data_IF_002720280285
#
_entry.id   IF_002720280285
#
_cell.length_a   1.000
_cell.length_b   1.000
_cell.length_c   1.000
_cell.angle_alpha   90.00
_cell.angle_beta   90.00
_cell.angle_gamma   90.00
#
_symmetry.space_group_name_H-M   'P 1'
#
loop_
_entity.id
_entity.type
_entity.pdbx_description
1 polymer ?
#
# COMPACT_ATOMS: atom_id res chain seq x y z
N UNK A 1 -13.79 14.28 -3.21
CA UNK A 1 -13.88 12.48 -3.80
C UNK A 1 -14.37 12.40 -2.83
N UNK A 2 -14.65 11.02 -2.52
CA UNK A 2 -15.03 10.03 -1.60
C UNK A 2 -14.75 8.86 -1.63
N UNK A 3 -15.12 8.14 -0.11
CA UNK A 3 -14.04 7.22 0.38
C UNK A 3 -14.83 5.73 -0.65
N UNK A 4 -15.84 6.07 -1.65
CA UNK A 4 -16.59 5.45 -2.02
C UNK A 4 -15.97 5.45 -3.63
N UNK A 5 -15.78 6.57 -4.06
CA UNK A 5 -15.16 6.82 -5.71
C UNK A 5 -14.16 6.09 -5.19
N UNK A 6 -13.35 6.27 -4.05
CA UNK A 6 -11.53 5.38 -4.06
C UNK A 6 -11.76 3.92 -4.45
N UNK A 7 -13.17 3.58 -3.54
CA UNK A 7 -12.84 1.92 -3.81
C UNK A 7 -13.09 1.52 -4.99
N UNK A 8 -14.19 2.36 -5.57
CA UNK A 8 -14.07 2.46 -7.19
C UNK A 8 -13.16 2.14 -8.17
N UNK A 9 -12.16 2.72 -7.68
CA UNK A 9 -10.95 3.56 -8.34
C UNK A 9 -10.15 2.00 -8.13
N UNK A 10 -10.27 1.39 -7.11
CA UNK A 10 -9.22 0.16 -6.53
C UNK A 10 -9.94 -0.84 -7.77
N UNK A 11 -11.30 -0.89 -7.92
CA UNK A 11 -11.93 -2.03 -8.69
C UNK A 11 -11.52 -1.96 -10.19
N UNK A 12 -11.42 -0.80 -10.27
CA UNK A 12 -10.86 -0.45 -11.88
C UNK A 12 -9.41 -0.69 -12.35
N UNK A 13 -8.66 -1.18 -10.70
CA UNK A 13 -6.91 -1.47 -10.94
C UNK A 13 -6.61 -0.23 -11.52
N UNK A 14 -7.18 1.16 -11.09
CA UNK A 14 -6.47 2.24 -11.21
C UNK A 14 -5.67 2.77 -9.82
N UNK A 15 -4.73 2.00 -9.77
CA UNK A 15 -3.78 2.03 -8.30
C UNK A 15 -3.40 3.63 -7.60
N UNK A 16 -2.50 3.74 -8.88
CA UNK A 16 -1.95 5.30 -8.46
C UNK A 16 -2.33 6.26 -8.51
N UNK A 17 -3.87 6.41 -9.00
CA UNK A 17 -4.77 7.28 -9.15
C UNK A 17 -5.84 7.15 -7.29
N UNK A 18 -5.79 6.31 -7.00
CA UNK A 18 -6.57 5.58 -6.01
C UNK A 18 -5.74 6.48 -4.65
N UNK A 19 -4.28 5.36 -4.91
CA UNK A 19 -3.72 6.02 -3.73
C UNK A 19 -3.40 7.79 -3.80
N UNK A 20 -3.36 7.93 -4.75
CA UNK A 20 -2.73 9.66 -4.84
C UNK A 20 -4.04 10.45 -4.35
N UNK A 21 -5.51 10.17 -4.80
CA UNK A 21 -6.57 10.29 -4.37
C UNK A 21 -7.07 10.61 -2.24
N UNK A 22 -6.36 9.17 -1.88
CA UNK A 22 -6.49 8.62 -1.02
C UNK A 22 -5.60 9.83 0.19
N UNK A 23 -4.56 10.20 -0.24
CA UNK A 23 -3.48 10.69 0.93
C UNK A 23 -3.78 11.91 1.13
N UNK A 24 -4.85 12.90 0.48
CA UNK A 24 -4.73 14.54 1.37
C UNK A 24 -6.35 14.22 1.97
N UNK A 25 -6.79 13.20 1.87
CA UNK A 25 -8.25 12.88 2.19
C UNK A 25 -8.01 12.02 3.81
N UNK A 26 -6.84 11.44 3.83
CA UNK A 26 -6.40 10.93 5.24
C UNK A 26 -5.77 11.81 5.99
N UNK A 27 -4.78 12.43 5.54
CA UNK A 27 -4.62 13.98 6.19
C UNK A 27 -5.55 14.83 6.80
N UNK A 28 -6.42 14.97 6.77
CA UNK A 28 -7.12 16.06 7.00
C UNK A 28 -8.31 15.00 8.09
N UNK A 29 -8.58 14.15 7.37
CA UNK A 29 -9.57 13.14 7.96
C UNK A 29 -8.88 11.74 8.30
N UNK A 30 -9.06 11.27 9.86
CA UNK A 30 -8.63 10.11 10.30
C UNK A 30 -9.79 9.15 10.49
N UNK A 31 -10.96 9.02 9.94
CA UNK A 31 -12.18 8.61 10.34
C UNK A 31 -12.24 7.20 9.75
N UNK A 32 -12.90 6.59 10.35
CA UNK A 32 -12.76 4.55 10.46
C UNK A 32 -12.41 4.36 8.38
N UNK A 33 -13.25 4.49 8.16
CA UNK A 33 -13.36 4.26 6.55
C UNK A 33 -12.59 4.88 6.21
N UNK A 34 -12.03 5.98 5.79
CA UNK A 34 -11.18 6.71 5.23
C UNK A 34 -9.35 6.41 5.63
N UNK A 35 -9.63 5.06 6.78
CA UNK A 35 -7.91 4.88 7.50
C UNK A 35 -8.17 3.55 6.84
N UNK A 36 -9.19 2.68 6.39
CA UNK A 36 -9.52 1.71 5.80
C UNK A 36 -8.84 1.91 4.39
N UNK A 37 -9.71 2.49 3.76
CA UNK A 37 -9.32 3.01 2.36
C UNK A 37 -7.67 3.45 2.24
N UNK A 38 -7.21 3.81 3.05
CA UNK A 38 -5.57 4.29 2.99
C UNK A 38 -5.24 3.05 3.22
N UNK A 39 -5.26 2.40 4.18
CA UNK A 39 -4.88 1.28 3.88
C UNK A 39 -5.01 -0.09 3.04
N UNK A 40 -5.77 -0.14 2.42
CA UNK A 40 -6.10 -0.88 1.23
C UNK A 40 -5.11 -0.29 -0.27
N UNK A 41 -5.16 1.43 -0.45
CA UNK A 41 -4.85 1.46 -1.03
C UNK A 41 -3.17 1.72 -0.93
N UNK A 42 -2.47 1.83 -0.03
CA UNK A 42 -1.19 1.18 0.10
C UNK A 42 -0.53 0.62 -0.44
N UNK A 43 -1.74 -0.76 0.37
CA UNK A 43 -1.21 -2.33 -0.35
C UNK A 43 -0.84 -2.48 -1.59
N UNK A 44 -2.31 -2.06 -2.46
CA UNK A 44 -2.45 -2.13 -3.60
C UNK A 44 -0.79 -1.26 -4.58
N UNK A 45 -0.51 -0.18 -3.80
CA UNK A 45 0.18 1.02 -4.24
C UNK A 45 1.96 -0.08 -4.36
N UNK A 46 2.03 -0.51 -2.86
CA UNK A 46 2.77 -1.26 -2.17
C UNK A 46 2.75 -2.32 -2.98
N UNK A 47 1.94 -3.10 -3.76
CA UNK A 47 2.24 -4.05 -4.55
C UNK A 47 2.62 -3.63 -6.24
N UNK A 48 2.40 -2.91 -6.86
CA UNK A 48 2.50 -2.05 -7.79
C UNK A 48 4.31 -2.14 -7.73
N UNK A 49 4.66 -0.96 -7.09
CA UNK A 49 6.09 -0.73 -6.96
C UNK A 49 6.85 -2.08 -6.34
N UNK A 50 6.81 -3.09 -5.98
CA UNK A 50 7.50 -4.32 -5.64
C UNK A 50 7.48 -5.62 -6.90
N UNK A 51 6.43 -5.09 -7.71
CA UNK A 51 6.12 -5.97 -9.00
C UNK A 51 7.35 -4.72 -10.05
N UNK A 52 7.56 -3.61 -9.88
CA UNK A 52 8.62 -3.02 -10.83
C UNK A 52 9.86 -3.30 -10.09
N UNK A 53 10.09 -3.29 -9.27
CA UNK A 53 11.52 -3.46 -8.52
C UNK A 53 11.70 -4.48 -9.10
N UNK A 54 10.91 -6.00 -9.44
CA UNK A 54 11.40 -7.19 -9.94
C UNK A 54 11.53 -7.08 -11.43
N UNK A 55 11.06 -6.25 -12.34
CA UNK A 55 11.73 -5.88 -13.39
C UNK A 55 13.22 -5.96 -13.84
N UNK A 56 13.92 -5.39 -12.43
CA UNK A 56 15.11 -4.98 -12.63
C UNK A 56 15.56 -3.88 -13.62
N UNK A 57 14.38 -2.64 -13.91
CA UNK A 57 14.81 -1.94 -14.05
C UNK A 57 15.79 -0.91 -13.68
N UNK A 58 16.22 0.11 -14.51
CA UNK A 58 16.67 1.46 -13.98
C UNK A 58 16.11 2.16 -12.24
N UNK A 59 14.33 1.97 -12.31
CA UNK A 59 14.13 2.31 -11.60
C UNK A 59 13.57 1.09 -10.17
N UNK A 60 14.65 -0.09 -10.65
CA UNK A 60 14.00 -0.77 -9.15
C UNK A 60 14.44 -0.43 -7.73
N UNK A 61 15.66 -0.07 -7.53
CA UNK A 61 15.95 0.61 -6.16
C UNK A 61 14.94 1.77 -5.69
N UNK A 62 14.39 2.76 -6.68
CA UNK A 62 13.94 3.70 -6.65
C UNK A 62 12.68 3.32 -6.20
N UNK A 63 11.77 2.13 -6.84
CA UNK A 63 10.50 1.46 -6.33
C UNK A 63 10.63 0.77 -5.07
N UNK A 64 11.71 -0.06 -4.98
CA UNK A 64 12.12 -0.82 -3.74
C UNK A 64 12.15 0.41 -2.79
N UNK A 65 12.68 1.77 -2.47
CA UNK A 65 12.57 2.24 -0.93
C UNK A 65 11.31 3.17 -1.16
N UNK A 66 10.46 3.28 -2.07
CA UNK A 66 9.20 3.69 -1.99
C UNK A 66 8.39 2.44 -1.35
N UNK A 67 8.40 1.68 -1.88
CA UNK A 67 7.95 0.45 -1.06
C UNK A 67 8.06 0.04 0.57
N UNK A 68 9.28 0.60 0.68
CA UNK A 68 9.68 0.45 2.20
C UNK A 68 9.10 1.48 3.36
N UNK A 69 8.77 2.57 2.26
CA UNK A 69 8.56 3.94 3.46
C UNK A 69 7.04 3.68 3.29
N UNK A 70 6.14 3.26 2.23
CA UNK A 70 4.63 2.77 2.33
C UNK A 70 4.39 1.86 3.45
N UNK A 71 5.48 0.30 3.61
CA UNK A 71 5.41 -0.61 4.17
C UNK A 71 5.36 0.11 5.99
N UNK A 72 6.42 0.87 5.84
CA UNK A 72 6.56 1.74 7.06
C UNK A 72 5.52 2.43 7.76
N UNK A 73 4.89 3.12 6.71
CA UNK A 73 3.67 3.90 6.63
C UNK A 73 2.25 2.58 7.63
N UNK A 74 2.71 1.46 6.81
CA UNK A 74 1.29 0.04 6.99
C UNK A 74 1.46 -0.21 8.10
N UNK A 75 2.24 -0.36 8.80
CA UNK A 75 2.90 -1.03 10.59
C UNK A 75 2.07 0.39 10.94
N UNK A 76 2.49 1.63 11.13
CA UNK A 76 1.87 2.55 11.88
C UNK A 76 0.32 2.65 11.88
N UNK A 77 -0.51 2.36 10.90
CA UNK A 77 -1.68 2.43 10.21
C UNK A 77 -2.61 1.15 10.91
N UNK A 78 -1.90 0.19 10.43
CA UNK A 78 -2.60 -1.11 11.08
C UNK A 78 -3.38 -1.29 12.10
N UNK A 79 -2.48 -1.06 13.74
CA UNK A 79 -3.17 -0.58 14.87
C UNK A 79 -4.71 0.06 15.13
N UNK A 80 -4.36 1.09 14.41
CA UNK A 80 -5.57 2.17 14.25
C UNK A 80 -6.45 1.50 13.80
N UNK A 81 -6.60 0.29 13.01
CA UNK A 81 -8.11 -0.06 12.10
C UNK A 81 -8.33 -1.01 12.62
N UNK A 82 -9.85 -1.47 12.68
CA UNK A 82 -10.24 -2.13 13.36
C UNK A 82 -10.42 -3.29 12.28
N UNK A 83 -10.24 -4.64 12.97
CA UNK A 83 -10.02 -5.48 11.82
C UNK A 83 -10.37 -6.75 12.57
N UNK A 84 -11.73 -6.97 12.32
CA UNK A 84 -12.23 -8.28 12.79
C UNK A 84 -11.84 -9.74 12.41
N UNK A 85 -11.64 -9.65 11.37
CA UNK A 85 -11.26 -10.64 10.13
C UNK A 85 -9.88 -10.79 10.47
N UNK A 86 -9.36 -10.34 10.75
CA UNK A 86 -7.25 -10.50 10.55
C UNK A 86 -6.82 -10.24 9.22
N UNK A 87 -7.79 -9.84 7.61
CA UNK A 87 -7.42 -9.23 6.75
C UNK A 87 -6.25 -8.16 6.48
N UNK A 88 -6.36 -7.26 7.58
CA UNK A 88 -5.05 -6.68 7.44
C UNK A 88 -3.65 -6.80 8.25
N UNK A 89 -3.77 -7.92 9.43
CA UNK A 89 -2.93 -7.98 9.72
C UNK A 89 -2.53 -9.13 8.67
N UNK A 90 -3.00 -10.16 7.80
CA UNK A 90 -2.32 -10.99 6.88
C UNK A 90 -1.73 -10.00 5.87
N UNK A 91 -2.59 -9.26 5.40
CA UNK A 91 -1.86 -8.69 4.66
C UNK A 91 -0.52 -7.52 4.41
N UNK A 92 -0.39 -7.29 5.67
CA UNK A 92 0.81 -7.03 6.27
C UNK A 92 1.91 -7.70 6.35
N UNK A 93 1.85 -9.05 7.08
CA UNK A 93 2.76 -10.15 6.82
C UNK A 93 3.29 -10.34 5.55
N UNK A 94 1.94 -10.30 4.74
CA UNK A 94 2.46 -11.32 3.31
C UNK A 94 3.21 -9.95 3.13
N UNK A 95 2.70 -8.44 3.00
CA UNK A 95 4.02 -7.51 1.84
C UNK A 95 5.27 -7.22 2.58
N UNK A 96 5.16 -7.91 4.30
CA UNK A 96 6.73 -7.95 4.60
C UNK A 96 7.16 -9.23 4.03
N UNK A 97 6.71 -10.49 3.71
CA UNK A 97 7.13 -11.16 3.40
C UNK A 97 7.61 -10.99 1.62
N UNK A 98 6.87 -10.62 0.99
CA UNK A 98 7.45 -10.18 -0.03
C UNK A 98 8.10 -8.97 -0.46
N UNK A 99 8.45 -7.84 0.15
CA UNK A 99 9.60 -7.05 0.29
C UNK A 99 10.89 -7.61 0.24
N UNK A 100 10.72 -8.47 1.63
CA UNK A 100 11.74 -8.94 2.08
C UNK A 100 12.46 -10.08 0.87
N UNK A 101 12.16 -10.40 0.07
CA UNK A 101 11.97 -11.22 -1.13
C UNK A 101 12.39 -10.76 -2.20
N UNK A 102 11.81 -9.47 -2.76
CA UNK A 102 12.02 -8.64 -3.67
C UNK A 102 13.59 -7.79 -3.25
N UNK A 103 14.10 -7.33 -2.26
CA UNK A 103 14.81 -6.58 -1.56
C UNK A 103 16.41 -7.66 -1.92
N UNK A 104 15.84 -9.60 -1.88
CA UNK A 104 16.53 -10.25 -2.48
C UNK A 104 17.49 -10.32 -3.86
N UNK A 105 16.12 -10.30 -3.96
CA UNK A 105 16.33 -9.86 -5.74
C UNK A 105 17.27 -8.92 -6.12
N UNK A 106 16.54 -7.99 -5.69
CA UNK A 106 17.09 -7.17 -6.43
C UNK A 106 18.61 -6.58 -5.97
N UNK A 107 19.03 -7.55 -4.93
CA UNK A 107 20.72 -6.89 -4.25
C UNK A 107 21.15 -8.12 -5.07
N UNK A 108 21.00 -8.97 -5.77
CA UNK A 108 21.82 -9.72 -6.60
C UNK A 108 22.21 -9.21 -7.82
#
# INVERSE_FOLDING_TARGET
MTVKEIFELRKEGRVEEAYNAILPMYRVHHGKYTSLAMFWCAVDMMNLLLGKAVDQSEESLSALAEAEKIYLSLQRLAPKIYDELGSCQQALLNLGEALQSTRVRVEK
#
